data_IF_341156038801
#
_entry.id   IF_341156038801
#
_cell.length_a   1.000
_cell.length_b   1.000
_cell.length_c   1.000
_cell.angle_alpha   90.00
_cell.angle_beta   90.00
_cell.angle_gamma   90.00
#
_symmetry.space_group_name_H-M   'P 1'
#
loop_
_entity.id
_entity.type
_entity.pdbx_description
1 polymer ?
#
# COMPACT_ATOMS: atom_id res chain seq x y z
N UNK A 1 -25.04 2.75 -4.07
CA UNK A 1 -23.72 2.28 -3.54
C UNK A 1 -24.51 0.66 -3.25
N UNK A 2 -24.26 -0.66 -3.61
CA UNK A 2 -25.13 -1.71 -2.74
C UNK A 2 -23.98 -2.51 -1.67
N UNK A 3 -24.55 -2.76 -1.09
CA UNK A 3 -24.40 -3.18 0.88
C UNK A 3 -23.36 -4.54 0.14
N UNK A 4 -23.45 -5.57 -0.96
CA UNK A 4 -22.37 -6.47 -0.99
C UNK A 4 -21.04 -5.07 -1.84
N UNK A 5 -20.84 -4.36 -2.58
CA UNK A 5 -20.30 -3.56 -3.18
C UNK A 5 -19.37 -2.57 -1.81
N UNK A 6 -19.95 -2.63 -0.61
CA UNK A 6 -19.39 -1.63 0.28
C UNK A 6 -18.70 -2.56 0.99
N UNK A 7 -18.83 -3.79 1.36
CA UNK A 7 -18.35 -4.57 2.19
C UNK A 7 -17.08 -5.59 1.47
N UNK A 8 -17.41 -5.48 -0.02
CA UNK A 8 -16.02 -6.17 -0.48
C UNK A 8 -14.97 -4.94 -0.87
N UNK A 9 -15.46 -3.40 -0.63
CA UNK A 9 -14.45 -2.40 -0.53
C UNK A 9 -13.85 -2.25 0.96
N UNK A 10 -14.36 -2.66 2.06
CA UNK A 10 -13.78 -2.58 3.44
C UNK A 10 -13.00 -4.16 2.95
N UNK A 11 -13.43 -4.98 2.77
CA UNK A 11 -12.55 -6.20 2.61
C UNK A 11 -11.43 -6.36 2.15
N UNK A 12 -11.52 -5.41 0.78
CA UNK A 12 -9.97 -5.44 0.04
C UNK A 12 -9.08 -4.47 0.21
N UNK A 13 -9.71 -3.28 1.14
CA UNK A 13 -8.94 -2.27 1.68
C UNK A 13 -8.42 -2.84 3.37
N UNK A 14 -8.44 -3.78 3.25
CA UNK A 14 -7.79 -4.73 4.99
C UNK A 14 -8.90 -5.17 6.38
N UNK A 15 -9.83 -4.56 6.22
CA UNK A 15 -10.57 -4.38 7.06
C UNK A 15 -11.61 -4.96 7.17
N UNK A 16 -11.48 -6.74 7.50
CA UNK A 16 -11.86 -8.19 7.46
C UNK A 16 -12.96 -7.99 8.23
N UNK A 17 -12.88 -7.30 9.94
CA UNK A 17 -14.03 -7.25 10.96
C UNK A 17 -14.74 -6.07 10.81
N UNK A 18 -14.69 -5.08 9.88
CA UNK A 18 -15.66 -4.22 9.99
C UNK A 18 -16.65 -4.89 8.53
N UNK A 19 -16.17 -5.03 7.48
CA UNK A 19 -16.42 -5.66 6.70
C UNK A 19 -17.47 -7.05 6.71
N UNK A 20 -17.30 -7.50 8.06
CA UNK A 20 -17.82 -8.60 8.57
C UNK A 20 -19.35 -8.13 9.76
N UNK A 21 -19.01 -6.95 10.50
CA UNK A 21 -20.08 -6.75 11.11
C UNK A 21 -21.11 -5.94 10.50
N UNK A 22 -20.71 -5.24 8.63
CA UNK A 22 -21.33 -4.83 8.19
C UNK A 22 -22.44 -6.03 7.28
N UNK A 23 -21.87 -7.44 7.38
CA UNK A 23 -22.33 -8.15 6.48
C UNK A 23 -23.40 -8.89 7.71
N UNK A 24 -23.00 -8.67 8.58
CA UNK A 24 -24.32 -8.87 10.28
C UNK A 24 -25.67 -8.13 9.80
N UNK A 25 -25.13 -6.83 10.31
CA UNK A 25 -25.77 -6.52 10.20
C UNK A 25 -27.26 -6.18 8.77
N UNK A 26 -26.55 -6.54 7.64
CA UNK A 26 -27.16 -6.63 6.46
C UNK A 26 -28.29 -7.78 5.90
N UNK A 27 -27.84 -8.52 7.11
CA UNK A 27 -28.05 -10.17 7.39
C UNK A 27 -27.81 -11.21 6.19
N UNK A 28 -26.40 -10.86 6.04
CA UNK A 28 -26.00 -11.72 4.83
C UNK A 28 -25.41 -13.02 5.32
N UNK A 29 -25.00 -13.18 6.64
CA UNK A 29 -24.01 -14.33 6.92
C UNK A 29 -24.77 -15.47 7.28
N UNK A 30 -26.37 -15.55 7.48
CA UNK A 30 -27.15 -16.60 7.16
C UNK A 30 -27.59 -17.55 6.07
N UNK A 31 -26.89 -16.47 4.76
CA UNK A 31 -27.57 -16.59 3.30
C UNK A 31 -26.85 -18.24 2.74
N UNK A 32 -28.27 -19.37 2.56
CA UNK A 32 -28.16 -20.80 2.14
C UNK A 32 -27.81 -20.89 0.26
N UNK A 33 -28.33 -19.88 -0.38
CA UNK A 33 -28.78 -19.49 -1.19
C UNK A 33 -28.14 -18.52 -2.29
N UNK A 34 -28.05 -17.06 -1.62
CA UNK A 34 -26.90 -16.47 -2.37
C UNK A 34 -25.57 -16.56 -2.80
N UNK A 35 -24.88 -17.19 -3.72
CA UNK A 35 -23.44 -17.24 -3.81
C UNK A 35 -23.04 -16.03 -3.57
N UNK A 36 -23.32 -14.84 -3.70
CA UNK A 36 -22.31 -13.71 -3.57
C UNK A 36 -22.02 -13.07 -1.95
N UNK A 37 -22.96 -13.31 -1.02
CA UNK A 37 -23.21 -13.52 0.18
C UNK A 37 -22.36 -14.82 0.61
N UNK A 38 -22.25 -16.20 0.15
CA UNK A 38 -21.77 -17.47 0.20
C UNK A 38 -20.02 -16.92 0.35
N UNK A 39 -19.83 -16.45 -0.82
CA UNK A 39 -18.43 -16.06 -1.14
C UNK A 39 -17.99 -15.28 -0.70
N UNK A 40 -18.34 -13.88 -0.14
CA UNK A 40 -18.05 -12.72 0.54
C UNK A 40 -18.23 -13.56 2.25
N UNK A 41 -18.86 -14.11 2.69
CA UNK A 41 -18.76 -14.57 4.07
C UNK A 41 -16.95 -15.72 3.86
N UNK A 42 -16.96 -16.79 2.84
CA UNK A 42 -15.62 -17.70 2.47
C UNK A 42 -15.00 -16.60 2.84
N UNK A 43 -14.74 -15.71 2.04
CA UNK A 43 -13.24 -14.21 1.54
C UNK A 43 -12.99 -14.34 3.14
N UNK A 44 -14.31 -13.48 4.04
CA UNK A 44 -13.81 -12.69 5.21
C UNK A 44 -13.24 -13.76 6.32
N UNK A 45 -13.80 -15.56 6.54
CA UNK A 45 -13.39 -16.37 7.33
C UNK A 45 -11.85 -17.04 6.62
N UNK A 46 -11.34 -16.14 5.00
CA UNK A 46 -10.07 -16.67 4.71
C UNK A 46 -9.07 -15.73 5.26
N UNK A 47 -9.97 -14.80 5.38
CA UNK A 47 -8.75 -13.23 5.42
C UNK A 47 -8.59 -14.04 7.64
N UNK A 48 -9.46 -13.92 7.94
CA UNK A 48 -8.88 -14.14 9.24
C UNK A 48 -8.23 -15.54 9.76
N UNK A 49 -8.24 -16.52 8.77
CA UNK A 49 -7.28 -17.68 8.77
C UNK A 49 -6.06 -17.51 8.69
N UNK A 50 -6.17 -16.46 7.59
CA UNK A 50 -4.49 -16.06 7.15
C UNK A 50 -3.99 -14.86 8.27
N UNK A 51 -4.92 -14.98 9.48
CA UNK A 51 -4.24 -14.06 10.55
C UNK A 51 -3.90 -14.68 12.12
N UNK A 52 -4.63 -16.05 12.04
CA UNK A 52 -4.68 -17.29 12.67
C UNK A 52 -3.48 -17.97 12.53
N UNK A 53 -3.31 -18.71 13.78
CA UNK A 53 -1.60 -19.87 14.13
C UNK A 53 -2.61 -21.01 14.54
N UNK A 54 -1.56 -22.47 13.92
CA UNK A 54 -1.84 -23.62 14.56
C UNK A 54 -3.04 -24.09 13.88
N UNK A 55 -4.17 -24.60 15.48
CA UNK A 55 -5.02 -25.76 14.90
C UNK A 55 -6.23 -24.66 14.88
N UNK A 56 -6.13 -23.43 15.01
CA UNK A 56 -7.63 -22.39 14.91
C UNK A 56 -7.31 -21.96 13.20
N UNK A 57 -6.30 -21.55 12.73
CA UNK A 57 -5.88 -21.48 11.40
C UNK A 57 -6.53 -22.55 10.49
N UNK A 58 -6.03 -23.64 10.77
CA UNK A 58 -6.36 -24.97 10.09
C UNK A 58 -8.02 -25.14 10.06
N UNK A 59 -8.92 -24.83 11.03
CA UNK A 59 -10.16 -24.81 11.53
C UNK A 59 -10.48 -24.04 10.83
N UNK A 60 -10.36 -22.19 10.65
CA UNK A 60 -10.94 -21.49 9.90
C UNK A 60 -10.70 -21.24 8.39
N UNK A 61 -9.26 -21.93 8.03
CA UNK A 61 -9.47 -23.05 6.45
C UNK A 61 -10.15 -24.00 6.35
N UNK A 62 -10.82 -25.03 6.97
CA UNK A 62 -11.58 -25.74 6.62
C UNK A 62 -13.17 -25.23 6.95
N UNK A 63 -13.37 -24.31 7.37
CA UNK A 63 -14.91 -22.94 7.82
C UNK A 63 -14.82 -22.99 6.37
N UNK A 64 -14.20 -22.10 5.81
CA UNK A 64 -14.42 -20.84 4.94
C UNK A 64 -14.23 -22.23 3.49
N UNK A 65 -13.49 -23.22 3.74
CA UNK A 65 -13.94 -24.22 2.27
C UNK A 65 -14.65 -24.86 2.14
N UNK A 66 -15.63 -24.82 3.27
CA UNK A 66 -17.18 -25.94 3.05
C UNK A 66 -17.87 -24.20 2.73
N UNK A 67 -17.73 -23.11 3.27
CA UNK A 67 -18.65 -22.00 2.40
C UNK A 67 -18.60 -21.84 1.06
N UNK A 68 -17.40 -22.19 0.62
CA UNK A 68 -16.99 -21.82 -1.02
C UNK A 68 -17.43 -23.04 -1.85
N UNK A 69 -17.60 -24.62 -0.79
CA UNK A 69 -18.25 -25.19 -1.43
C UNK A 69 -19.78 -25.26 -1.86
N UNK A 70 -20.13 -24.89 -0.86
CA UNK A 70 -22.01 -24.37 -1.25
C UNK A 70 -21.99 -23.31 -2.32
N UNK A 71 -21.04 -22.01 -1.79
CA UNK A 71 -21.12 -21.44 -3.02
C UNK A 71 -20.60 -22.11 -4.63
N UNK A 72 -20.16 -22.49 -4.87
CA UNK A 72 -19.71 -23.21 -6.18
C UNK A 72 -21.11 -24.22 -6.41
N UNK A 73 -22.00 -24.91 -6.04
CA UNK A 73 -22.72 -25.98 -5.90
C UNK A 73 -24.32 -25.23 -6.46
N UNK A 74 -24.08 -23.58 -6.40
CA UNK A 74 -25.34 -23.07 -6.92
C UNK A 74 -25.15 -22.76 -7.99
N UNK A 75 -24.46 -22.39 -8.83
CA UNK A 75 -23.79 -21.85 -10.14
C UNK A 75 -23.40 -23.10 -11.03
N UNK A 76 -22.40 -23.98 -10.04
CA UNK A 76 -21.07 -24.72 -10.82
C UNK A 76 -20.05 -23.70 -11.56
N UNK A 77 -19.60 -22.79 -10.63
CA UNK A 77 -18.50 -21.91 -10.74
C UNK A 77 -17.38 -22.20 -10.20
N UNK A 78 -16.29 -22.29 -11.22
CA UNK A 78 -14.59 -22.45 -11.07
C UNK A 78 -14.09 -21.95 -9.80
N UNK A 79 -14.49 -20.39 -9.92
CA UNK A 79 -13.90 -19.51 -8.48
C UNK A 79 -13.88 -19.82 -7.84
N UNK A 80 -15.70 -20.83 -6.88
CA UNK A 80 -15.69 -21.06 -5.42
C UNK A 80 -15.45 -22.29 -5.55
N UNK A 81 -15.12 -23.00 -6.31
CA UNK A 81 -14.61 -24.25 -6.67
C UNK A 81 -12.77 -24.56 -6.56
N UNK A 82 -12.23 -23.69 -6.58
CA UNK A 82 -11.22 -23.21 -6.59
C UNK A 82 -10.33 -22.33 -5.69
N UNK A 83 -11.07 -22.09 -5.26
CA UNK A 83 -11.04 -21.31 -3.59
C UNK A 83 -11.59 -22.07 -2.60
N UNK A 84 -12.23 -23.31 -2.71
CA UNK A 84 -12.84 -24.20 -2.09
C UNK A 84 -11.59 -25.13 -2.02
N UNK A 85 -10.88 -25.72 -2.83
CA UNK A 85 -9.81 -26.71 -3.08
C UNK A 85 -8.42 -26.36 -2.66
N UNK A 86 -8.15 -25.11 -2.61
CA UNK A 86 -6.59 -24.70 -1.96
C UNK A 86 -6.71 -24.19 -0.38
N UNK A 87 -7.92 -23.67 -0.12
CA UNK A 87 -8.39 -24.01 1.32
C UNK A 87 -8.49 -25.36 2.13
N UNK A 88 -9.06 -26.10 1.61
CA UNK A 88 -8.63 -27.72 1.64
C UNK A 88 -7.80 -27.85 2.11
N UNK A 89 -6.74 -27.55 0.68
CA UNK A 89 -5.28 -28.10 1.36
C UNK A 89 -4.77 -27.54 2.62
N UNK A 90 -4.82 -25.91 2.58
CA UNK A 90 -4.08 -25.81 3.74
C UNK A 90 -4.80 -25.88 5.67
N UNK A 91 -6.30 -26.68 5.31
CA UNK A 91 -6.90 -27.28 6.53
C UNK A 91 -6.04 -28.73 6.37
N UNK A 92 -5.04 -29.41 5.55
CA UNK A 92 -4.62 -30.09 5.73
C UNK A 92 -5.13 -31.37 5.18
N UNK A 93 -6.56 -31.28 4.75
CA UNK A 93 -7.42 -31.83 3.90
C UNK A 93 -6.88 -31.99 2.29
N UNK A 94 -5.68 -32.68 1.83
CA UNK A 94 -5.16 -33.04 0.53
C UNK A 94 -6.00 -33.09 -0.28
N UNK A 95 -6.40 -34.45 0.00
CA UNK A 95 -7.49 -35.51 -1.07
C UNK A 95 -8.70 -34.77 -1.45
N UNK A 96 -9.38 -34.24 -0.42
CA UNK A 96 -10.51 -33.21 -0.71
C UNK A 96 -10.12 -32.10 -1.83
N UNK A 97 -8.64 -31.22 -1.55
CA UNK A 97 -8.05 -30.43 -2.48
C UNK A 97 -7.57 -31.33 -4.04
N UNK A 98 -7.37 -32.16 -4.00
CA UNK A 98 -7.38 -33.07 -5.24
C UNK A 98 -8.71 -33.14 -6.22
N UNK A 99 -9.54 -33.58 -5.63
CA UNK A 99 -10.79 -33.70 -5.82
C UNK A 99 -11.64 -32.27 -6.21
N UNK A 100 -11.20 -31.67 -5.45
CA UNK A 100 -11.81 -30.37 -6.12
C UNK A 100 -11.18 -29.72 -7.28
N UNK A 101 -9.75 -29.85 -7.12
CA UNK A 101 -9.27 -29.21 -8.02
C UNK A 101 -9.49 -29.72 -9.77
N UNK A 102 -9.12 -31.08 -9.27
CA UNK A 102 -10.11 -31.99 -10.72
C UNK A 102 -11.55 -31.43 -11.29
N UNK A 103 -12.22 -31.05 -10.48
CA UNK A 103 -13.46 -30.95 -10.76
C UNK A 103 -13.46 -29.23 -11.45
N UNK A 104 -12.83 -28.43 -10.63
CA UNK A 104 -12.48 -27.26 -11.53
C UNK A 104 -11.86 -27.46 -13.11
N UNK A 105 -10.57 -28.27 -12.83
CA UNK A 105 -10.51 -28.68 -14.49
C UNK A 105 -11.36 -29.14 -15.21
N UNK A 106 -12.22 -29.54 -15.11
CA UNK A 106 -13.53 -30.20 -15.40
C UNK A 106 -14.19 -29.10 -15.92
N UNK A 107 -14.94 -28.05 -15.18
CA UNK A 107 -15.89 -27.41 -15.00
C UNK A 107 -15.51 -26.08 -15.92
N UNK A 108 -13.77 -26.11 -16.42
CA UNK A 108 -13.09 -24.83 -17.09
C UNK A 108 -13.52 -25.60 -18.46
N UNK A 109 -13.05 -26.71 -18.43
CA UNK A 109 -13.25 -27.79 -20.10
C UNK A 109 -14.59 -27.51 -20.46
N UNK A 110 -15.58 -27.53 -19.74
CA UNK A 110 -16.98 -27.40 -20.00
C UNK A 110 -17.45 -26.27 -20.43
N UNK A 111 -16.78 -25.38 -20.05
CA UNK A 111 -17.23 -23.84 -19.95
C UNK A 111 -16.01 -22.35 -19.87
N UNK A 112 -15.35 -23.04 -21.46
CA UNK A 112 -14.31 -22.07 -21.52
C UNK A 112 -14.56 -20.34 -21.60
N UNK A 113 -15.87 -19.80 -21.61
CA UNK A 113 -16.31 -18.94 -21.65
C UNK A 113 -16.83 -18.17 -19.85
N UNK A 114 -16.57 -19.09 -18.93
CA UNK A 114 -17.35 -19.03 -17.77
C UNK A 114 -16.81 -17.21 -16.81
N UNK A 115 -15.32 -17.12 -17.12
CA UNK A 115 -14.97 -16.54 -16.30
C UNK A 115 -15.01 -14.74 -16.79
N UNK A 116 -15.21 -13.83 -15.64
CA UNK A 116 -15.36 -12.46 -16.00
C UNK A 116 -13.97 -11.67 -16.70
N UNK A 117 -13.02 -12.69 -16.66
CA UNK A 117 -11.53 -12.23 -17.50
C UNK A 117 -11.12 -13.28 -18.15
N UNK A 118 -10.50 -13.30 -19.38
CA UNK A 118 -9.31 -14.09 -19.67
C UNK A 118 -8.31 -14.50 -18.95
N UNK A 119 -7.62 -13.57 -17.49
CA UNK A 119 -7.14 -13.87 -16.91
C UNK A 119 -7.22 -15.05 -15.94
N UNK A 120 -8.32 -14.39 -15.35
CA UNK A 120 -8.99 -15.43 -13.89
C UNK A 120 -9.33 -16.63 -14.65
N UNK A 121 -9.87 -16.79 -15.69
CA UNK A 121 -9.71 -18.65 -16.44
C UNK A 121 -7.99 -19.02 -16.09
N UNK A 122 -7.27 -18.50 -16.92
CA UNK A 122 -5.57 -19.37 -17.22
C UNK A 122 -5.53 -18.98 -15.22
N UNK A 123 -5.59 -18.21 -14.34
CA UNK A 123 -5.34 -18.11 -13.00
C UNK A 123 -6.02 -19.65 -12.43
N UNK A 124 -7.06 -19.65 -12.52
CA UNK A 124 -8.02 -20.92 -11.88
C UNK A 124 -7.12 -22.04 -12.86
N UNK A 125 -6.99 -21.87 -13.54
CA UNK A 125 -6.40 -23.51 -14.06
C UNK A 125 -5.03 -23.85 -13.42
N UNK A 126 -4.12 -22.24 -13.29
CA UNK A 126 -2.66 -22.83 -13.05
C UNK A 126 -2.80 -22.84 -11.55
N UNK A 127 -4.13 -22.75 -10.71
CA UNK A 127 -3.66 -23.09 -9.02
C UNK A 127 -4.58 -24.32 -8.83
N UNK A 128 -5.10 -24.92 -9.92
CA UNK A 128 -5.70 -26.34 -10.28
C UNK A 128 -4.72 -27.39 -10.52
N UNK A 129 -3.96 -27.09 -11.41
CA UNK A 129 -2.51 -27.53 -11.59
C UNK A 129 -1.66 -27.56 -10.77
N UNK A 130 -1.26 -26.33 -9.56
CA UNK A 130 -0.88 -26.37 -8.56
C UNK A 130 -0.75 -27.66 -7.25
N UNK A 131 -2.17 -27.87 -7.34
CA UNK A 131 -2.71 -28.54 -6.42
C UNK A 131 -2.55 -29.92 -6.38
N UNK A 132 -2.73 -30.19 -8.04
CA UNK A 132 -2.55 -31.53 -8.00
C UNK A 132 -0.90 -31.85 -8.16
N UNK A 133 -0.10 -30.56 -7.54
CA UNK A 133 1.29 -31.48 -7.94
C UNK A 133 2.24 -30.76 -9.60
N UNK A 134 1.21 -30.68 -10.56
CA UNK A 134 2.00 -30.27 -12.07
C UNK A 134 2.41 -29.13 -11.54
N UNK A 135 3.74 -28.77 -11.34
CA UNK A 135 4.14 -27.77 -11.13
C UNK A 135 4.32 -26.76 -12.50
N UNK A 136 4.91 -27.44 -13.55
CA UNK A 136 5.86 -26.89 -14.60
C UNK A 136 4.36 -26.20 -15.51
N UNK A 137 3.24 -27.19 -15.41
CA UNK A 137 2.33 -26.63 -16.51
C UNK A 137 1.22 -25.59 -15.72
N UNK A 138 1.57 -25.64 -13.95
CA UNK A 138 0.88 -24.07 -13.45
C UNK A 138 1.97 -23.01 -13.54
N UNK A 139 2.76 -22.87 -13.64
CA UNK A 139 4.08 -21.94 -14.31
C UNK A 139 3.79 -21.39 -15.71
N UNK A 140 3.24 -22.57 -16.39
CA UNK A 140 3.30 -22.12 -17.92
C UNK A 140 1.93 -21.28 -18.19
N UNK A 141 0.71 -21.17 -17.14
CA UNK A 141 -0.76 -21.34 -17.34
C UNK A 141 -0.79 -19.98 -16.47
N UNK A 142 0.02 -19.98 -14.99
CA UNK A 142 0.23 -18.40 -14.58
C UNK A 142 1.10 -17.73 -15.27
N UNK A 143 1.59 -17.93 -16.30
CA UNK A 143 2.67 -16.64 -17.53
C UNK A 143 1.48 -16.14 -18.44
N UNK A 144 0.89 -17.11 -18.83
CA UNK A 144 -0.03 -16.94 -19.88
C UNK A 144 -1.38 -16.27 -19.59
N UNK A 145 -1.59 -16.54 -18.35
CA UNK A 145 -2.66 -16.05 -17.83
C UNK A 145 -2.36 -14.23 -17.72
N UNK A 146 -1.17 -14.08 -17.07
CA UNK A 146 -0.76 -12.86 -16.70
C UNK A 146 -0.68 -11.63 -18.17
N UNK A 147 -0.14 -12.52 -18.99
CA UNK A 147 0.05 -11.96 -20.22
C UNK A 147 -0.81 -11.86 -21.18
N UNK A 148 -2.14 -12.33 -20.75
CA UNK A 148 -3.27 -11.82 -20.77
C UNK A 148 -4.15 -10.62 -20.86
N UNK A 149 -3.37 -9.95 -19.34
CA UNK A 149 -3.57 -8.66 -19.27
C UNK A 149 -2.96 -8.40 -17.72
N UNK A 150 -1.41 -7.58 -18.67
CA UNK A 150 -0.29 -7.01 -18.29
C UNK A 150 -0.13 -6.41 -17.11
N UNK A 151 -1.22 -5.50 -17.10
CA UNK A 151 -1.80 -3.90 -16.01
C UNK A 151 -2.70 -4.69 -14.92
N UNK A 152 -3.19 -5.75 -14.49
CA UNK A 152 -3.87 -6.00 -13.98
C UNK A 152 -3.63 -6.57 -12.33
N UNK A 153 -2.43 -5.23 -11.97
CA UNK A 153 -1.88 -5.50 -10.60
C UNK A 153 -2.23 -6.05 -9.18
N UNK A 154 -3.30 -5.44 -9.63
CA UNK A 154 -4.10 -5.86 -7.89
C UNK A 154 -4.39 -7.26 -8.11
N UNK A 155 -5.20 -7.82 -9.39
CA UNK A 155 -5.51 -9.11 -9.54
C UNK A 155 -4.09 -10.24 -9.15
N UNK A 156 -2.90 -9.93 -9.90
CA UNK A 156 -2.02 -10.27 -9.97
C UNK A 156 -1.31 -10.76 -8.60
N UNK A 157 -1.26 -9.54 -7.71
CA UNK A 157 -0.62 -9.75 -6.38
C UNK A 157 -1.60 -10.65 -5.84
N UNK A 158 -3.38 -10.70 -5.60
CA UNK A 158 -4.01 -11.51 -5.36
C UNK A 158 -3.39 -13.04 -5.54
N UNK A 159 -3.03 -13.22 -6.50
CA UNK A 159 -3.28 -14.67 -7.73
C UNK A 159 -1.28 -15.29 -6.74
N UNK A 160 -0.61 -14.06 -6.45
CA UNK A 160 1.22 -14.12 -6.47
C UNK A 160 0.94 -14.81 -4.51
N UNK A 161 0.16 -13.72 -4.06
CA UNK A 161 0.58 -13.90 -1.93
C UNK A 161 -0.46 -15.72 -2.33
N UNK A 162 -1.45 -15.83 -3.00
CA UNK A 162 -2.10 -17.03 -2.71
C UNK A 162 -0.83 -18.54 -2.82
N UNK A 163 -0.21 -18.29 -4.37
CA UNK A 163 0.32 -18.99 -5.00
C UNK A 163 1.98 -19.21 -3.74
N UNK A 164 2.01 -18.09 -2.84
CA UNK A 164 3.62 -18.12 -1.77
C UNK A 164 2.78 -19.15 -0.91
N UNK A 165 1.62 -19.03 -0.28
CA UNK A 165 1.36 -19.85 0.43
C UNK A 165 0.55 -21.37 0.07
N UNK A 166 0.03 -21.59 -0.93
CA UNK A 166 0.19 -23.10 -1.47
C UNK A 166 1.68 -23.67 -2.23
N UNK A 167 2.66 -22.96 -2.60
CA UNK A 167 3.75 -23.74 -2.69
C UNK A 167 4.75 -23.81 -1.35
N UNK A 168 4.13 -23.08 0.23
CA UNK A 168 5.05 -23.29 1.29
C UNK A 168 4.26 -24.73 1.38
N UNK A 169 2.76 -24.96 1.54
CA UNK A 169 2.12 -25.80 2.09
C UNK A 169 2.72 -27.15 1.02
N UNK A 170 2.93 -26.90 -0.07
CA UNK A 170 3.24 -28.23 -1.47
C UNK A 170 4.42 -28.63 -0.86
N UNK A 171 5.54 -28.11 -0.42
CA UNK A 171 7.33 -27.60 -0.41
C UNK A 171 7.48 -27.67 -1.84
N UNK A 172 6.74 -26.87 -2.87
CA UNK A 172 7.39 -26.02 -3.66
C UNK A 172 8.21 -24.91 -3.90
N UNK A 173 9.42 -24.44 -3.92
CA UNK A 173 9.87 -23.55 -4.46
C UNK A 173 9.34 -22.20 -5.19
N UNK A 174 9.07 -21.43 -4.43
CA UNK A 174 8.40 -20.03 -5.11
C UNK A 174 9.15 -18.82 -5.47
N UNK A 175 10.49 -19.05 -5.67
CA UNK A 175 11.58 -17.90 -6.76
C UNK A 175 10.88 -17.72 -7.72
N UNK A 176 10.05 -18.82 -8.84
CA UNK A 176 9.84 -18.92 -10.06
C UNK A 176 8.54 -17.83 -10.20
N UNK A 177 7.43 -17.30 -9.25
CA UNK A 177 6.76 -15.98 -8.54
C UNK A 177 7.19 -14.81 -8.94
N UNK A 178 8.79 -14.45 -8.76
CA UNK A 178 9.53 -13.40 -8.47
C UNK A 178 9.55 -12.55 -9.76
N UNK A 179 9.87 -13.20 -11.10
CA UNK A 179 9.71 -12.78 -12.15
C UNK A 179 8.50 -11.92 -12.89
N UNK A 180 7.00 -12.84 -12.15
CA UNK A 180 5.71 -12.26 -12.34
C UNK A 180 5.25 -11.16 -11.47
N UNK A 181 5.83 -10.64 -10.43
CA UNK A 181 5.32 -9.69 -9.05
C UNK A 181 5.29 -8.38 -10.22
N UNK A 182 4.23 -7.65 -9.40
CA UNK A 182 3.76 -6.45 -10.25
C UNK A 182 4.97 -5.22 -10.41
N UNK A 183 4.91 -3.74 -10.88
CA UNK A 183 6.45 -3.06 -11.14
C UNK A 183 6.66 -2.88 -9.40
N UNK A 184 8.05 -2.45 -9.04
CA UNK A 184 8.32 -2.02 -7.75
C UNK A 184 8.10 -0.73 -7.65
N UNK A 185 7.52 -0.44 -5.95
CA UNK A 185 7.20 1.54 -5.49
C UNK A 185 8.93 1.76 -5.02
N UNK A 186 8.77 2.72 -5.38
CA UNK A 186 9.87 3.58 -5.43
C UNK A 186 9.56 5.00 -4.73
N UNK A 187 10.29 5.71 -3.46
CA UNK A 187 10.59 6.45 -3.35
C UNK A 187 11.83 7.39 -3.33
N UNK A 188 11.46 8.61 -3.69
CA UNK A 188 12.64 9.73 -4.46
C UNK A 188 12.93 10.49 -3.46
N UNK A 189 13.97 11.06 -3.60
CA UNK A 189 14.80 12.30 -3.05
C UNK A 189 15.85 12.64 -4.02
N UNK A 190 16.42 13.63 -3.64
CA UNK A 190 17.81 14.22 -4.40
C UNK A 190 18.00 15.74 -3.73
N UNK A 191 18.93 16.43 -4.06
CA UNK A 191 19.36 17.54 -4.02
C UNK A 191 19.03 18.60 -4.55
N UNK A 192 18.97 19.75 -4.58
CA UNK A 192 18.29 20.94 -5.25
C UNK A 192 19.03 21.89 -6.69
N UNK A 193 20.47 21.72 -6.01
CA UNK A 193 21.32 22.86 -6.63
C UNK A 193 22.23 21.95 -7.77
N UNK A 194 21.21 20.88 -8.60
CA UNK A 194 22.26 20.10 -9.28
C UNK A 194 22.41 20.77 -11.09
N UNK A 195 24.39 20.39 -11.04
CA UNK A 195 24.41 21.06 -12.44
C UNK A 195 24.18 20.82 -13.56
N UNK A 196 23.20 21.82 -14.08
CA UNK A 196 22.43 21.30 -15.07
C UNK A 196 23.36 21.20 -16.51
N UNK A 197 22.49 19.68 -17.28
CA UNK A 197 23.52 19.02 -18.43
C UNK A 197 24.37 18.19 -17.89
N UNK A 198 24.20 17.63 -16.90
CA UNK A 198 24.72 16.27 -17.21
C UNK A 198 24.25 14.86 -16.97
N UNK A 199 24.37 14.56 -18.53
CA UNK A 199 23.88 13.62 -18.94
C UNK A 199 23.70 12.51 -18.93
N UNK A 200 25.04 12.27 -18.10
CA UNK A 200 25.58 11.13 -17.45
C UNK A 200 24.38 10.74 -15.95
N UNK A 201 24.25 11.71 -15.39
CA UNK A 201 23.38 11.22 -14.24
C UNK A 201 21.80 10.70 -14.44
N UNK A 202 21.30 11.87 -15.45
CA UNK A 202 19.92 11.29 -16.12
C UNK A 202 19.89 9.63 -16.91
N UNK A 203 21.06 9.34 -17.41
CA UNK A 203 20.78 7.86 -18.19
C UNK A 203 21.19 6.64 -16.56
N UNK A 204 21.69 7.03 -16.01
CA UNK A 204 21.98 6.46 -14.92
C UNK A 204 20.71 6.03 -13.97
N UNK A 205 19.96 7.43 -13.69
CA UNK A 205 18.63 7.36 -12.97
C UNK A 205 17.82 6.80 -14.60
N UNK A 206 17.45 6.98 -15.82
CA UNK A 206 16.68 6.03 -16.36
C UNK A 206 16.75 4.40 -16.62
N UNK A 207 18.54 4.07 -16.26
CA UNK A 207 19.22 2.82 -16.58
C UNK A 207 18.35 2.29 -15.29
N UNK A 208 18.66 2.36 -14.21
CA UNK A 208 18.31 2.37 -12.83
C UNK A 208 16.76 2.15 -13.03
N UNK A 209 15.90 3.12 -12.99
CA UNK A 209 14.68 2.50 -13.09
C UNK A 209 13.84 1.37 -13.89
N UNK A 210 14.44 1.30 -15.32
CA UNK A 210 14.42 0.05 -15.78
C UNK A 210 14.98 -1.01 -15.13
N UNK A 211 16.07 -1.07 -14.52
CA UNK A 211 16.66 -2.38 -13.87
C UNK A 211 15.90 -2.72 -12.98
N UNK A 212 14.94 -2.18 -12.02
CA UNK A 212 14.52 -2.19 -10.52
C UNK A 212 12.92 -2.55 -11.27
N UNK A 213 12.74 -2.13 -12.11
CA UNK A 213 11.49 -2.19 -13.34
C UNK A 213 10.11 -1.16 -12.35
N UNK A 214 10.38 -0.18 -12.20
CA UNK A 214 9.62 0.98 -11.77
C UNK A 214 8.28 1.16 -12.10
N UNK A 215 7.48 1.04 -11.57
CA UNK A 215 6.32 1.69 -11.83
C UNK A 215 5.11 2.57 -10.99
N UNK A 216 6.02 2.91 -9.71
CA UNK A 216 5.28 3.76 -8.94
C UNK A 216 6.38 4.63 -8.39
N UNK A 217 6.27 5.90 -7.97
CA UNK A 217 7.51 7.02 -7.75
C UNK A 217 6.21 7.98 -6.89
N UNK A 218 6.80 8.10 -5.54
CA UNK A 218 6.75 8.97 -4.62
C UNK A 218 7.96 9.55 -4.27
N UNK A 219 7.26 11.23 -4.26
CA UNK A 219 8.57 12.11 -3.34
C UNK A 219 7.84 13.27 -3.89
N UNK A 220 8.55 14.63 -3.09
CA UNK A 220 8.41 15.69 -3.48
C UNK A 220 8.97 16.46 -5.01
N UNK A 221 8.85 17.80 -5.44
CA UNK A 221 9.87 17.94 -6.79
C UNK A 221 10.21 19.21 -6.27
N UNK A 222 11.09 19.07 -5.28
CA UNK A 222 11.94 20.54 -5.11
C UNK A 222 13.12 20.94 -6.73
N UNK A 223 13.16 21.90 -6.78
CA UNK A 223 13.89 22.40 -8.08
C UNK A 223 15.28 21.64 -8.33
N UNK A 224 15.61 20.60 -9.12
CA UNK A 224 16.94 19.96 -9.19
C UNK A 224 16.84 18.13 -9.42
N UNK A 225 17.14 17.64 -8.47
CA UNK A 225 17.07 16.01 -8.54
C UNK A 225 16.02 15.25 -8.62
N UNK A 226 15.04 15.51 -7.75
CA UNK A 226 13.31 15.03 -7.65
C UNK A 226 12.85 15.78 -9.18
N UNK A 227 12.75 16.46 -9.77
CA UNK A 227 12.29 17.19 -11.23
C UNK A 227 12.92 15.98 -11.75
N UNK A 228 14.34 15.61 -11.61
CA UNK A 228 14.48 15.12 -12.88
C UNK A 228 14.33 13.12 -12.81
N UNK A 229 14.12 13.15 -11.81
CA UNK A 229 13.79 11.87 -10.74
C UNK A 229 12.45 11.96 -11.60
N UNK A 230 11.35 12.15 -11.35
CA UNK A 230 10.07 12.66 -11.53
C UNK A 230 9.85 12.45 -13.20
N UNK A 231 10.84 13.22 -13.84
CA UNK A 231 10.70 13.71 -15.31
C UNK A 231 11.13 12.16 -16.25
N UNK A 232 12.30 11.05 -15.60
CA UNK A 232 12.42 10.04 -16.05
C UNK A 232 11.78 9.33 -15.51
N UNK A 233 10.30 9.29 -14.28
CA UNK A 233 9.34 7.97 -13.74
C UNK A 233 8.66 8.47 -15.26
N UNK A 234 7.94 9.41 -15.71
CA UNK A 234 7.02 9.52 -16.59
C UNK A 234 7.12 9.18 -18.07
N UNK A 235 8.56 9.83 -18.63
CA UNK A 235 8.80 9.22 -19.34
C UNK A 235 9.25 7.72 -19.95
N UNK A 236 9.13 7.23 -18.57
CA UNK A 236 8.86 5.56 -18.33
C UNK A 236 7.39 4.59 -18.53
N UNK A 237 6.68 5.92 -18.54
CA UNK A 237 5.43 5.54 -17.80
C UNK A 237 4.87 4.83 -17.10
N UNK A 238 5.63 5.67 -15.96
CA UNK A 238 4.82 4.91 -14.89
C UNK A 238 4.50 6.03 -13.95
N UNK A 239 3.46 5.65 -13.24
CA UNK A 239 2.60 6.21 -11.90
C UNK A 239 3.65 7.76 -11.35
N UNK A 240 3.43 8.96 -11.46
CA UNK A 240 4.13 9.58 -10.71
C UNK A 240 2.51 10.45 -9.19
N UNK A 241 3.78 9.95 -8.25
CA UNK A 241 2.87 10.60 -7.01
C UNK A 241 3.35 11.58 -6.35
N UNK A 242 2.89 12.43 -6.04
CA UNK A 242 3.91 13.96 -5.04
C UNK A 242 3.34 13.57 -4.09
N UNK A 243 4.04 14.40 -2.70
CA UNK A 243 3.80 14.43 -1.32
C UNK A 243 4.83 15.37 -0.92
N UNK A 244 3.55 16.77 -0.99
CA UNK A 244 4.47 17.93 -0.74
C UNK A 244 4.40 18.40 0.87
N UNK A 245 5.84 18.73 1.69
CA UNK A 245 5.68 18.88 2.97
C UNK A 245 4.84 20.18 3.58
N UNK A 246 4.05 21.17 2.68
CA UNK A 246 3.19 22.17 2.50
C UNK A 246 2.45 22.14 1.47
N UNK A 247 1.65 23.24 1.62
CA UNK A 247 0.62 23.80 0.31
C UNK A 247 1.60 23.94 -0.99
N UNK A 248 0.98 23.42 -1.63
CA UNK A 248 0.95 23.70 -3.70
C UNK A 248 1.82 24.88 -4.00
N UNK A 249 1.35 26.39 -3.45
CA UNK A 249 1.72 27.70 -3.50
C UNK A 249 2.78 28.13 -2.82
N UNK A 250 2.71 27.55 -1.54
CA UNK A 250 4.15 27.94 -1.06
C UNK A 250 5.23 27.21 -1.07
N UNK A 251 5.14 25.91 -1.63
CA UNK A 251 6.14 24.87 -2.14
C UNK A 251 6.71 25.24 -3.23
N UNK A 252 5.74 25.72 -4.30
CA UNK A 252 6.22 26.22 -5.95
C UNK A 252 7.12 27.55 -5.56
N UNK A 253 7.05 28.50 -4.52
CA UNK A 253 7.91 29.34 -4.32
C UNK A 253 8.97 29.40 -4.05
N UNK A 254 9.06 28.84 -2.68
CA UNK A 254 10.07 28.61 -1.76
C UNK A 254 11.04 27.21 -2.38
N UNK A 255 11.30 25.83 -2.88
CA UNK A 255 11.53 24.91 -3.05
C UNK A 255 11.76 24.95 -4.84
N UNK A 256 10.61 25.86 -5.37
CA UNK A 256 11.45 25.87 -7.06
C UNK A 256 11.95 26.60 -7.52
N UNK A 257 10.73 27.97 -7.53
CA UNK A 257 11.35 29.56 -7.84
C UNK A 257 12.39 30.06 -7.31
N UNK A 258 12.22 30.13 -6.04
CA UNK A 258 13.48 30.48 -5.21
C UNK A 258 15.43 30.14 -5.80
N UNK A 259 14.97 28.81 -5.92
CA UNK A 259 15.87 28.47 -6.29
C UNK A 259 16.77 28.67 -7.82
N UNK A 260 15.48 28.54 -9.03
CA UNK A 260 16.10 28.56 -10.68
C UNK A 260 14.80 29.04 -11.32
N UNK A 261 13.85 29.68 -11.38
CA UNK A 261 12.85 30.14 -12.11
C UNK A 261 12.61 29.29 -13.16
N UNK A 262 13.60 28.67 -14.05
CA UNK A 262 13.75 27.65 -15.31
C UNK A 262 12.98 26.43 -14.70
N UNK A 263 13.17 25.91 -13.37
CA UNK A 263 12.55 24.79 -12.92
C UNK A 263 10.78 25.39 -12.96
N UNK A 264 10.03 26.05 -12.67
CA UNK A 264 8.65 26.87 -12.78
C UNK A 264 8.13 25.75 -13.59
N UNK A 265 7.93 26.39 -14.88
CA UNK A 265 7.32 25.23 -15.96
C UNK A 265 7.41 23.63 -16.09
N UNK A 266 8.56 23.03 -15.58
CA UNK A 266 8.58 21.69 -15.34
C UNK A 266 8.05 21.11 -13.77
N UNK A 267 8.29 21.96 -13.46
CA UNK A 267 7.21 21.88 -12.10
C UNK A 267 5.76 21.76 -12.17
N UNK A 268 5.08 22.81 -12.89
CA UNK A 268 3.76 22.83 -13.40
C UNK A 268 3.56 21.66 -13.69
N UNK A 269 4.41 21.37 -15.17
CA UNK A 269 3.79 19.95 -16.15
C UNK A 269 3.91 18.55 -14.93
N UNK A 270 5.00 18.58 -14.49
CA UNK A 270 5.46 17.21 -13.41
C UNK A 270 3.68 17.41 -12.78
N UNK A 271 3.24 18.15 -12.16
CA UNK A 271 2.12 18.60 -11.40
C UNK A 271 1.15 18.02 -12.20
N UNK A 272 0.54 18.37 -13.24
CA UNK A 272 -0.41 18.24 -14.14
C UNK A 272 -0.90 16.57 -14.59
N UNK A 273 0.59 16.33 -14.58
CA UNK A 273 0.60 14.47 -14.88
C UNK A 273 0.86 13.62 -14.15
N UNK A 274 0.49 14.11 -12.88
CA UNK A 274 0.81 13.36 -11.17
C UNK A 274 -0.38 12.80 -11.26
N UNK A 275 -0.49 11.17 -11.16
CA UNK A 275 -0.99 10.51 -10.68
C UNK A 275 -2.06 10.84 -9.57
N UNK A 276 -0.94 11.01 -8.33
CA UNK A 276 -1.68 11.96 -7.35
C UNK A 276 -1.06 13.13 -6.57
N UNK A 277 -1.50 14.13 -5.75
CA UNK A 277 -1.19 14.84 -4.83
C UNK A 277 -1.38 15.15 -3.67
N UNK A 278 -0.33 14.86 -2.58
CA UNK A 278 -0.78 15.06 -1.15
C UNK A 278 -0.25 16.27 -0.88
N UNK A 279 -0.57 17.26 -0.39
CA UNK A 279 -0.20 17.86 0.84
C UNK A 279 -0.58 18.20 1.92
N UNK A 280 0.75 18.44 3.10
CA UNK A 280 0.76 17.71 4.31
C UNK A 280 0.40 19.21 4.92
N UNK A 281 -1.07 19.34 5.62
CA UNK A 281 -1.42 20.73 5.41
C UNK A 281 -1.25 21.94 6.88
N UNK A 282 -0.04 21.05 7.40
CA UNK A 282 0.25 22.05 8.97
C UNK A 282 1.71 23.07 8.67
N UNK A 283 2.17 23.17 7.58
CA UNK A 283 3.13 23.85 7.43
C UNK A 283 2.94 24.99 6.88
N UNK A 284 3.35 26.04 7.21
CA UNK A 284 3.50 27.48 5.86
C UNK A 284 3.89 26.78 4.95
N UNK A 285 5.19 26.42 5.27
CA UNK A 285 6.95 26.88 4.38
C UNK A 285 7.54 25.12 4.57
N UNK A 286 8.33 24.52 3.45
CA UNK A 286 9.22 23.50 3.22
C UNK A 286 10.35 24.11 4.25
N UNK A 287 9.98 23.54 5.20
CA UNK A 287 10.81 24.00 6.64
C UNK A 287 11.85 22.22 6.66
N UNK A 288 13.27 22.17 7.41
CA UNK A 288 13.47 20.99 8.18
C UNK A 288 12.46 20.15 8.30
N UNK A 289 11.80 19.97 9.53
CA UNK A 289 10.87 19.09 9.88
C UNK A 289 9.97 18.62 8.93
N UNK A 290 9.03 19.60 8.58
CA UNK A 290 8.35 19.37 7.29
C UNK A 290 9.10 18.48 6.20
N UNK A 291 9.71 18.73 5.42
CA UNK A 291 10.51 18.13 4.68
C UNK A 291 10.98 16.69 5.07
N UNK A 292 11.53 16.48 6.06
CA UNK A 292 11.63 15.31 6.45
C UNK A 292 10.57 14.16 6.75
N UNK A 293 9.32 14.82 7.47
CA UNK A 293 7.79 14.11 7.42
C UNK A 293 7.25 14.00 5.95
N UNK A 294 7.55 14.54 5.29
CA UNK A 294 7.22 14.50 3.60
C UNK A 294 7.63 13.47 3.29
N UNK A 295 9.13 13.65 3.17
CA UNK A 295 9.58 12.26 2.71
C UNK A 295 9.49 11.04 3.26
N UNK A 296 9.68 10.78 4.90
CA UNK A 296 8.74 9.72 5.43
C UNK A 296 7.63 9.36 5.43
N UNK A 297 6.30 9.87 5.16
CA UNK A 297 5.09 9.88 3.95
C UNK A 297 5.49 9.34 2.62
N UNK A 298 6.28 9.97 2.01
CA UNK A 298 6.54 9.20 0.70
C UNK A 298 6.88 7.65 1.16
N UNK A 299 8.14 7.81 1.62
CA UNK A 299 8.72 6.22 1.73
C UNK A 299 7.93 5.35 2.25
N UNK A 300 6.34 5.69 3.28
CA UNK A 300 5.74 4.98 3.97
C UNK A 300 4.17 4.84 2.86
N UNK A 301 4.32 5.54 2.06
CA UNK A 301 3.83 5.43 0.64
C UNK A 301 3.97 4.47 -0.30
N UNK A 302 5.39 4.37 -0.03
CA UNK A 302 5.67 3.65 -1.74
C UNK A 302 5.99 2.06 -0.66
N UNK A 303 6.50 2.60 0.79
CA UNK A 303 6.46 0.65 1.02
C UNK A 303 4.85 0.13 1.24
N UNK A 304 3.89 1.20 1.56
CA UNK A 304 2.44 0.50 1.37
C UNK A 304 2.02 -0.18 0.23
N UNK A 305 2.13 0.31 -0.84
CA UNK A 305 2.09 0.57 -2.55
C UNK A 305 2.21 -1.28 -2.67
N UNK A 306 3.88 -1.09 -2.20
CA UNK A 306 4.96 -2.23 -2.85
C UNK A 306 4.23 -3.51 -1.97
N UNK A 307 3.47 -3.51 -0.84
CA UNK A 307 2.79 -4.47 0.14
C UNK A 307 1.82 -4.65 -0.19
N UNK A 308 0.83 -4.14 -0.84
CA UNK A 308 -0.51 -4.52 -1.22
C UNK A 308 -0.28 -5.15 -2.78
N UNK A 309 0.45 -4.63 -3.63
CA UNK A 309 0.74 -5.09 -5.20
C UNK A 309 1.84 -6.74 -4.98
N UNK A 310 1.89 -7.27 -3.55
CA UNK A 310 3.27 -8.19 -3.49
C UNK A 310 4.16 -7.86 -4.40
N UNK A 311 4.66 -6.98 -4.10
CA UNK A 311 6.01 -6.44 -5.16
C UNK A 311 7.29 -5.69 -3.82
N UNK A 312 7.92 -5.05 -4.28
CA UNK A 312 8.96 -4.96 -3.71
C UNK A 312 9.08 -3.33 -3.72
N UNK A 313 9.72 -2.65 -2.85
CA UNK A 313 9.90 -1.27 -2.82
C UNK A 313 11.46 -0.78 -3.10
N UNK A 314 11.94 0.87 -3.75
CA UNK A 314 13.11 0.96 -3.58
C UNK A 314 13.44 2.56 -2.91
N UNK A 315 14.33 2.94 -2.53
CA UNK A 315 15.07 4.04 -2.48
C UNK A 315 16.08 4.80 -3.35
N UNK A 316 15.41 5.79 -4.11
CA UNK A 316 16.35 6.33 -4.91
C UNK A 316 16.60 7.73 -4.64
N UNK A 317 18.15 7.71 -3.71
CA UNK A 317 18.71 9.43 -4.20
C UNK A 317 19.29 10.10 -4.90
N UNK A 318 19.28 10.89 -5.20
CA UNK A 318 20.83 11.94 -6.15
C UNK A 318 21.05 12.90 -4.97
N UNK A 319 22.46 12.05 -4.71
CA UNK A 319 23.84 13.23 -3.87
C UNK A 319 24.41 13.85 -4.34
N UNK A 320 24.94 15.08 -3.32
CA UNK A 320 26.13 15.98 -4.09
C UNK A 320 28.00 14.88 -3.55
N UNK A 321 28.04 14.99 -5.06
CA UNK A 321 29.55 14.10 -4.82
C UNK A 321 30.66 15.11 -3.88
N UNK A 322 31.28 13.98 -3.26
CA UNK A 322 32.51 14.39 -2.16
C UNK A 322 31.74 15.32 -0.71
N UNK A 323 30.40 15.01 -0.85
CA UNK A 323 29.76 15.25 0.69
C UNK A 323 29.65 13.53 1.42
N UNK A 324 29.46 13.95 2.97
CA UNK A 324 29.21 12.67 3.50
C UNK A 324 27.79 12.12 3.55
N UNK A 325 27.72 10.91 3.31
CA UNK A 325 26.11 10.26 3.14
C UNK A 325 25.54 9.16 3.68
N UNK A 326 26.27 8.94 4.59
CA UNK A 326 25.95 7.55 5.97
C UNK A 326 24.50 7.71 6.18
N UNK A 327 24.00 9.05 6.45
CA UNK A 327 22.72 8.97 6.98
C UNK A 327 21.45 8.15 5.88
N UNK A 328 22.05 8.51 4.81
CA UNK A 328 20.95 7.61 3.81
C UNK A 328 21.76 6.17 3.18
N UNK A 329 22.77 5.80 4.07
CA UNK A 329 23.06 4.16 3.91
C UNK A 329 22.02 3.49 4.31
N UNK A 330 21.08 2.88 4.10
CA UNK A 330 19.56 2.00 4.00
C UNK A 330 19.86 0.89 2.69
N UNK A 331 19.87 -0.48 3.45
CA UNK A 331 20.46 -1.63 2.55
C UNK A 331 19.17 -1.36 1.35
N UNK A 332 17.95 -0.49 1.39
CA UNK A 332 16.89 -0.72 -0.13
C UNK A 332 17.14 0.89 -0.59
N UNK A 333 18.56 1.54 -0.04
CA UNK A 333 18.85 2.90 -0.45
C UNK A 333 20.05 2.62 -1.91
N UNK A 334 19.44 3.28 -2.90
CA UNK A 334 20.23 3.35 -3.92
C UNK A 334 20.85 4.83 -3.57
N UNK A 335 22.43 5.28 -4.04
CA UNK A 335 22.64 6.87 -4.40
C UNK A 335 23.19 7.10 -5.76
N UNK A 336 22.33 7.73 -6.46
CA UNK A 336 23.09 8.22 -7.25
C UNK A 336 24.20 9.92 -6.99
N UNK A 337 25.43 9.96 -7.54
CA UNK A 337 25.89 10.93 -7.38
C UNK A 337 25.94 12.04 -8.53
N UNK A 338 25.85 13.20 -8.02
CA UNK A 338 25.52 14.47 -9.05
C UNK A 338 26.52 15.70 -8.25
N UNK A 339 27.21 16.81 -9.44
CA UNK A 339 27.62 17.58 -9.14
C UNK A 339 26.91 19.11 -8.69
N UNK A 340 26.61 19.28 -7.37
CA UNK A 340 26.64 20.18 -6.87
C UNK A 340 26.84 21.88 -7.16
N UNK A 341 25.74 22.78 -7.97
CA UNK A 341 25.94 24.10 -8.78
C UNK A 341 26.11 25.08 -8.15
N UNK A 342 25.65 25.02 -6.67
CA UNK A 342 25.45 25.89 -5.63
C UNK A 342 25.03 25.27 -4.27
N UNK A 343 26.37 26.13 -3.25
CA UNK A 343 25.96 25.57 -1.97
C UNK A 343 24.92 25.51 -1.48
N UNK A 344 24.44 24.22 -0.72
CA UNK A 344 23.06 24.35 0.05
C UNK A 344 22.51 25.89 0.56
N UNK A 345 21.32 26.27 0.05
CA UNK A 345 20.77 27.37 0.78
C UNK A 345 19.99 26.70 2.02
N UNK A 346 20.60 26.94 3.36
CA UNK A 346 20.03 26.41 4.55
C UNK A 346 19.04 27.57 4.84
N UNK A 347 18.09 27.47 4.78
CA UNK A 347 16.92 27.92 5.41
C UNK A 347 17.23 28.00 6.80
N UNK A 348 17.33 29.59 7.98
CA UNK A 348 17.33 29.04 9.05
C UNK A 348 16.58 27.63 9.93
N UNK A 349 16.85 27.25 10.53
CA UNK A 349 16.38 26.14 11.21
C UNK A 349 15.73 27.27 12.79
N UNK A 350 14.89 26.87 12.33
CA UNK A 350 13.38 27.42 12.94
C UNK A 350 13.97 26.34 14.93
N UNK A 351 14.69 26.85 15.57
CA UNK A 351 15.15 25.69 16.33
C UNK A 351 13.69 25.08 17.37
N UNK A 352 12.76 25.64 17.72
CA UNK A 352 11.66 25.50 18.27
C UNK A 352 10.29 23.69 17.11
N UNK A 353 10.97 24.03 16.13
CA UNK A 353 9.36 23.18 15.40
C UNK A 353 10.49 21.62 14.91
N UNK A 354 9.70 20.87 15.30
CA UNK A 354 9.71 19.63 16.04
C UNK A 354 8.69 18.54 15.30
N UNK A 355 9.29 17.24 14.37
CA UNK A 355 7.91 16.28 14.29
C UNK A 355 7.51 15.45 15.91
N UNK A 356 6.50 15.78 16.00
CA UNK A 356 5.56 15.35 17.13
C UNK A 356 4.48 14.80 16.88
N UNK A 357 4.14 13.28 17.49
CA UNK A 357 3.09 12.76 17.80
C UNK A 357 2.16 12.92 18.43
N UNK A 358 1.14 13.18 18.27
CA UNK A 358 -0.20 13.66 19.04
C UNK A 358 -0.91 13.03 18.69
N UNK A 359 -0.97 12.56 20.54
CA UNK A 359 -2.20 11.15 20.39
C UNK A 359 -3.52 12.05 21.62
N UNK A 360 -4.57 12.31 21.13
CA UNK A 360 -5.88 11.94 21.94
C UNK A 360 -6.00 10.76 22.43
N UNK A 361 -6.44 10.82 23.43
CA UNK A 361 -7.24 9.99 24.70
C UNK A 361 -7.45 10.58 25.82
N UNK A 362 -8.58 9.74 25.92
CA UNK A 362 -8.99 10.50 27.15
C UNK A 362 -9.36 11.62 27.59
N UNK A 363 -9.69 12.63 26.46
CA UNK A 363 -10.43 13.51 26.39
C UNK A 363 -9.34 14.45 26.62
N UNK A 364 -7.98 14.11 26.15
CA UNK A 364 -6.30 15.02 26.50
C UNK A 364 -5.88 14.72 25.05
N UNK A 365 -5.15 15.54 24.71
CA UNK A 365 -3.36 15.36 24.05
C UNK A 365 -2.52 15.01 24.38
N UNK A 366 -1.76 14.02 24.39
CA UNK A 366 -0.84 13.87 24.64
C UNK A 366 0.83 13.95 23.42
N UNK A 367 1.60 14.73 23.86
CA UNK A 367 2.80 14.45 23.13
C UNK A 367 3.98 13.74 23.04
N UNK A 368 4.44 13.35 21.84
CA UNK A 368 5.58 12.12 22.22
C UNK A 368 6.46 12.89 21.08
N UNK A 369 7.99 12.63 20.72
CA UNK A 369 8.70 12.68 19.98
C UNK A 369 8.49 11.65 18.79
N UNK A 370 7.91 10.64 19.17
CA UNK A 370 7.65 10.08 17.76
C UNK A 370 6.36 9.33 17.94
N UNK A 371 5.91 8.47 16.29
CA UNK A 371 4.39 8.39 16.50
C UNK A 371 5.08 6.53 17.45
N UNK A 372 5.59 5.99 17.12
CA UNK A 372 6.17 4.48 17.75
C UNK A 372 5.98 4.48 19.36
N UNK A 373 6.36 5.72 20.29
CA UNK A 373 6.19 6.17 21.59
C UNK A 373 4.94 6.48 21.57
N UNK A 374 4.34 7.01 21.17
CA UNK A 374 3.16 7.37 21.55
C UNK A 374 1.85 6.01 21.22
N UNK A 375 2.42 5.08 20.23
CA UNK A 375 1.74 4.11 20.50
C UNK A 375 1.65 2.97 21.40
N UNK A 376 3.02 3.28 22.49
CA UNK A 376 2.92 2.67 23.60
C UNK A 376 2.28 2.79 24.93
N UNK A 377 1.06 3.57 24.61
CA UNK A 377 0.43 4.78 25.74
C UNK A 377 -1.04 4.28 25.00
N UNK A 378 -1.45 4.01 23.81
CA UNK A 378 -2.51 3.49 23.87
C UNK A 378 -3.24 2.42 24.48
N UNK A 379 -4.46 2.91 25.36
CA UNK A 379 -4.91 1.60 25.97
C UNK A 379 -6.47 1.37 25.12
N UNK A 380 -6.85 0.63 25.87
CA UNK A 380 -8.46 -0.05 25.55
C UNK A 380 -9.77 1.03 24.99
N UNK A 381 -9.12 2.06 24.91
CA UNK A 381 -10.34 3.17 24.45
C UNK A 381 -10.05 3.26 23.56
N UNK A 382 -10.81 4.21 22.93
CA UNK A 382 -10.56 4.86 21.07
C UNK A 382 -9.84 6.02 21.19
N UNK A 383 -8.39 6.00 20.19
CA UNK A 383 -7.88 6.79 20.54
C UNK A 383 -7.20 7.06 19.15
N UNK A 384 -6.98 8.80 18.75
CA UNK A 384 -6.91 9.58 17.59
C UNK A 384 -5.62 9.59 17.62
N UNK A 385 -4.44 9.52 16.47
CA UNK A 385 -3.35 10.11 16.60
C UNK A 385 -2.71 10.69 15.45
N UNK A 386 -1.76 11.85 15.04
CA UNK A 386 -1.35 12.61 14.31
C UNK A 386 0.25 12.98 14.12
N UNK A 387 0.61 12.61 13.26
CA UNK A 387 2.55 12.87 13.08
C UNK A 387 2.55 14.96 12.46
N UNK A 388 2.56 15.66 13.15
CA UNK A 388 2.82 17.41 12.62
C UNK A 388 4.58 17.68 13.18
N UNK A 389 4.65 18.90 12.48
CA UNK A 389 5.60 19.59 12.84
C UNK A 389 5.10 20.77 13.82
N UNK A 390 5.38 20.64 14.60
CA UNK A 390 5.20 22.05 15.94
C UNK A 390 5.91 22.32 16.40
N UNK A 391 5.07 23.48 17.14
CA UNK A 391 6.67 24.16 18.29
C UNK A 391 6.26 23.57 19.72
N UNK A 392 7.12 22.70 19.93
CA UNK A 392 6.93 22.25 21.65
C UNK A 392 5.98 23.17 22.22
N UNK A 393 4.47 22.59 22.72
CA UNK A 393 3.44 22.91 23.85
C UNK A 393 2.49 23.72 22.83
N UNK A 394 2.67 24.03 21.59
CA UNK A 394 1.92 24.58 20.99
C UNK A 394 1.16 23.80 19.74
N UNK A 395 -0.08 23.04 20.20
CA UNK A 395 -0.99 22.34 19.20
C UNK A 395 -2.00 23.82 18.46
N UNK A 396 -2.02 23.06 17.25
CA UNK A 396 -2.92 24.56 16.76
C UNK A 396 -4.45 23.82 17.22
N UNK A 397 -5.44 24.35 17.61
CA UNK A 397 -6.59 24.94 17.99
C UNK A 397 -7.80 23.55 16.61
N UNK A 398 -7.35 23.53 15.82
CA UNK A 398 -8.22 23.10 14.77
C UNK A 398 -7.83 20.95 14.72
N UNK A 399 -5.70 21.19 14.58
CA UNK A 399 -6.07 19.50 15.22
C UNK A 399 -6.70 19.03 16.66
N UNK A 400 -6.69 19.92 17.30
CA UNK A 400 -7.55 19.56 18.70
C UNK A 400 -8.99 19.01 18.14
N UNK A 401 -9.51 19.88 17.66
CA UNK A 401 -10.67 19.47 17.37
C UNK A 401 -10.91 18.32 16.44
N UNK A 402 -9.79 18.09 15.33
CA UNK A 402 -9.68 17.11 14.01
C UNK A 402 -9.42 15.68 15.29
N UNK A 403 -8.47 16.03 16.11
CA UNK A 403 -7.84 14.34 16.91
C UNK A 403 -9.12 13.95 17.70
N UNK A 404 -9.94 14.81 18.51
CA UNK A 404 -11.02 14.64 18.92
C UNK A 404 -12.41 14.02 18.21
N UNK A 405 -13.22 14.58 17.12
CA UNK A 405 -13.73 13.89 15.98
C UNK A 405 -13.42 12.77 16.02
N UNK A 406 -11.83 11.97 15.34
CA UNK A 406 -11.24 11.33 15.49
C UNK A 406 -11.74 10.12 16.41
N UNK A 407 -11.32 10.30 17.18
CA UNK A 407 -11.59 9.26 18.78
C UNK A 407 -12.74 8.74 18.39
N UNK A 408 -13.74 10.12 18.37
CA UNK A 408 -15.14 9.76 18.51
C UNK A 408 -15.56 8.78 17.55
N UNK A 409 -14.81 8.32 15.79
CA UNK A 409 -15.31 7.54 15.36
C UNK A 409 -14.45 6.48 15.72
N UNK A 410 -13.98 6.11 16.39
CA UNK A 410 -12.70 5.13 16.62
C UNK A 410 -14.29 4.60 17.71
N UNK A 411 -13.72 2.30 16.76
CA UNK A 411 -14.29 1.52 18.17
C UNK A 411 -13.74 1.32 19.40
N UNK A 412 -14.06 0.70 20.69
CA UNK A 412 -13.40 0.50 21.46
C UNK A 412 -12.47 -0.26 21.14
N UNK A 413 -11.06 0.37 21.25
CA UNK A 413 -9.57 -0.36 21.47
C UNK A 413 -9.26 -0.08 20.07
N UNK A 414 -9.95 0.54 19.25
CA UNK A 414 -9.25 1.33 18.34
C UNK A 414 -8.05 2.42 18.38
N UNK A 415 -7.30 2.15 17.59
CA UNK A 415 -6.77 3.78 17.13
C UNK A 415 -7.13 4.09 16.05
N UNK A 416 -6.93 5.23 15.48
CA UNK A 416 -7.40 5.45 14.33
C UNK A 416 -6.35 7.42 14.22
N UNK A 417 -5.69 6.73 12.81
CA UNK A 417 -4.79 7.64 12.60
C UNK A 417 -5.06 8.55 11.29
N UNK A 418 -4.02 9.87 10.89
CA UNK A 418 -4.40 10.66 9.85
C UNK A 418 -3.74 9.44 8.62
N UNK A 419 -3.64 10.36 7.54
CA UNK A 419 -2.95 9.76 6.58
C UNK A 419 -1.19 9.63 6.66
N UNK A 420 -1.13 11.17 7.31
CA UNK A 420 0.16 11.74 7.35
C UNK A 420 0.91 10.60 8.70
N UNK A 421 0.25 10.45 9.48
CA UNK A 421 0.35 9.81 10.92
C UNK A 421 1.11 8.29 10.13
N UNK A 422 -0.52 7.57 9.57
CA UNK A 422 -0.61 6.50 9.25
C UNK A 422 1.04 5.82 8.32
N UNK A 423 1.16 6.33 6.97
CA UNK A 423 2.35 5.90 6.00
C UNK A 423 3.83 6.99 6.84
N UNK A 424 3.62 7.66 7.81
CA UNK A 424 5.02 8.27 8.25
C UNK A 424 5.35 6.73 9.38
N UNK A 425 4.38 6.41 10.14
CA UNK A 425 4.29 5.30 11.46
C UNK A 425 5.00 3.62 10.45
N UNK A 426 4.63 3.85 9.31
CA UNK A 426 4.44 2.33 8.15
C UNK A 426 5.85 2.34 7.76
N UNK A 427 6.64 3.68 7.70
CA UNK A 427 8.20 3.69 6.98
C UNK A 427 8.94 3.06 8.20
N UNK A 428 8.69 4.03 9.50
CA UNK A 428 9.33 3.30 10.56
C UNK A 428 9.40 2.08 11.13
N UNK A 429 8.00 1.31 10.83
CA UNK A 429 7.58 0.15 11.43
C UNK A 429 6.74 -0.61 10.37
N UNK A 430 7.20 -1.38 9.77
CA UNK A 430 6.52 -2.11 8.72
C UNK A 430 5.61 -2.92 8.73
N UNK A 431 6.00 -3.39 10.00
CA UNK A 431 5.43 -4.33 10.54
C UNK A 431 3.88 -4.38 11.40
N UNK A 432 3.63 -3.25 11.38
CA UNK A 432 2.18 -2.70 11.70
C UNK A 432 1.09 -2.94 10.93
N UNK A 433 0.23 -2.72 11.17
CA UNK A 433 -1.18 -3.02 10.29
C UNK A 433 -1.91 -1.52 10.05
N UNK A 434 -1.97 -1.05 8.50
CA UNK A 434 -2.83 0.27 8.31
C UNK A 434 -4.04 -0.34 7.49
N UNK A 435 -4.91 -0.49 8.15
CA UNK A 435 -6.28 -0.26 7.14
C UNK A 435 -7.24 1.11 6.77
N UNK A 436 -7.89 0.79 6.15
CA UNK A 436 -8.54 2.57 5.49
C UNK A 436 -10.04 1.91 6.47
N UNK A 437 -10.04 3.46 7.10
CA UNK A 437 -11.11 3.13 8.46
C UNK A 437 -12.02 4.38 7.39
N UNK A 438 -12.16 4.51 6.35
CA UNK A 438 -13.38 4.97 5.53
C UNK A 438 -12.90 7.00 5.83
N UNK A 439 -13.99 7.69 5.32
CA UNK A 439 -13.97 9.00 5.15
C UNK A 439 -14.14 9.21 6.87
N UNK A 440 -14.00 10.79 7.29
CA UNK A 440 -14.68 11.35 7.88
C UNK A 440 -15.00 13.08 7.78
N UNK A 441 -16.57 13.16 7.79
CA UNK A 441 -16.13 14.23 8.08
C UNK A 441 -16.86 14.84 9.11
N UNK A 442 -15.63 16.37 8.96
CA UNK A 442 -16.02 17.57 10.30
C UNK A 442 -15.61 18.32 9.95
N UNK A 443 -15.81 19.64 11.02
CA UNK A 443 -15.57 20.95 10.89
C UNK A 443 -14.65 21.68 9.49
N UNK A 444 -13.27 21.09 9.11
CA UNK A 444 -11.99 21.15 8.23
C UNK A 444 -12.62 20.39 7.01
N UNK A 445 -13.55 19.76 6.96
CA UNK A 445 -13.62 19.11 5.57
C UNK A 445 -13.79 17.79 5.43
N UNK A 446 -13.50 16.80 4.29
CA UNK A 446 -13.86 15.26 4.70
C UNK A 446 -12.28 14.71 4.71
N UNK A 447 -11.75 13.49 5.31
CA UNK A 447 -10.34 13.81 5.38
C UNK A 447 -10.78 11.60 5.30
N UNK A 448 -9.71 10.93 5.06
CA UNK A 448 -9.95 9.29 5.60
C UNK A 448 -9.38 9.78 6.72
N UNK A 449 -9.44 8.28 7.11
CA UNK A 449 -8.75 7.69 8.26
C UNK A 449 -7.75 6.18 8.19
N UNK A 450 -7.36 5.99 8.89
CA UNK A 450 -6.62 4.94 9.04
C UNK A 450 -6.50 4.36 10.12
N UNK A 451 -6.84 3.20 10.58
CA UNK A 451 -7.32 1.94 11.81
C UNK A 451 -5.52 1.30 11.97
N UNK A 452 -4.82 1.76 12.89
CA UNK A 452 -3.51 1.42 13.49
C UNK A 452 -3.71 -0.41 13.96
N UNK A 453 -3.02 -1.28 13.97
CA UNK A 453 -3.62 -2.71 14.74
C UNK A 453 -2.06 -3.61 14.56
#
# INVERSE_FOLDING_TARGET
>A
MTPHSQIIRLARSGSPERAWALMEQHGLLDSETDERSLTLQARLVKDRAKLAEGTERARLFAASAAIYVKAGKIDRRSYPLINAASLSLLAGKSAHSHKLALEVLAVLEANPSEAETPYWLGATQAEALLLLGKEAPARAALRAAIGKQPAAWEDHAATIGQFELLCAELGFDAAWLDPLKPPTSLQFAGIMSVAQGDALVGGQVTSWLEKENVGFAYGALAAGADIWIAEAVLTRGAELHVVLPCDLAAFRERSVIAMDPRWGPRFDALIGEAASLQTLDFSAAPHGPAIELGDAVALGMAMHNARQLCSRHHRLRIVAEGEDHQRWSAADTTLIKAKRAHDPIHGDAEPEIANTALLFLNGKIEQFPTIAEALQFATNGGAAIDLLPVTRGQIPPQISAQLAAMAECAEPGQMLATHTAAHALFAESPDIRIENAGDMRWSGGTMPLFAIR
#
